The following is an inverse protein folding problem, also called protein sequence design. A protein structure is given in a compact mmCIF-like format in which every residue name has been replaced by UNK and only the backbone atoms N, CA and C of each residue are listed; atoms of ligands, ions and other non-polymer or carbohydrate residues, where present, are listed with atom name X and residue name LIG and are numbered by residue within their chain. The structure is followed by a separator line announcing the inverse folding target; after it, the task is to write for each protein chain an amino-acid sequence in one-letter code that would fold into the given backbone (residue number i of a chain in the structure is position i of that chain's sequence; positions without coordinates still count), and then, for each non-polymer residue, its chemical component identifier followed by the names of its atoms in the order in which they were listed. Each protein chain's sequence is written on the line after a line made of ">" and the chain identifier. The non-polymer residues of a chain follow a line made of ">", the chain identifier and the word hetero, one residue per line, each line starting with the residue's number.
data_IF_037211823058
#
_entry.id   IF_037211823058
#
_cell.length_a   1.000
_cell.length_b   1.000
_cell.length_c   1.000
_cell.angle_alpha   90.00
_cell.angle_beta   90.00
_cell.angle_gamma   90.00
#
_symmetry.space_group_name_H-M   'P 1'
#
loop_
_entity.id
_entity.type
_entity.pdbx_description
1 polymer ?
#
# COMPACT_ATOMS: atom_id res chain seq x y z
N UNK A 1 -18.80 -34.49 -2.80
CA UNK A 1 -17.42 -34.06 -1.94
C UNK A 1 -16.01 -33.74 -2.49
N UNK A 2 -16.14 -32.95 -3.08
CA UNK A 2 -15.22 -32.11 -4.86
C UNK A 2 -14.36 -31.30 -4.01
N UNK A 3 -13.17 -31.57 -4.42
CA UNK A 3 -11.94 -31.10 -3.88
C UNK A 3 -12.09 -29.20 -4.29
N UNK A 4 -12.25 -28.52 -4.16
CA UNK A 4 -12.19 -27.21 -3.62
C UNK A 4 -11.09 -26.38 -3.10
N UNK A 5 -9.61 -26.90 -3.63
CA UNK A 5 -8.12 -26.66 -3.25
C UNK A 5 -9.00 -24.64 -3.56
N UNK A 6 -9.05 -24.27 -2.16
CA UNK A 6 -8.59 -22.74 -2.49
C UNK A 6 -7.21 -22.55 -1.56
N UNK A 7 -6.70 -21.99 -2.87
CA UNK A 7 -5.30 -21.32 -3.27
C UNK A 7 -4.24 -20.75 -2.53
N UNK A 8 -5.00 -20.51 -0.72
CA UNK A 8 -4.66 -19.83 0.40
C UNK A 8 -4.63 -20.51 1.62
N UNK A 9 -3.95 -21.09 1.56
CA UNK A 9 -3.41 -21.34 2.99
C UNK A 9 -2.69 -20.07 3.68
N UNK A 10 -3.68 -19.40 4.50
CA UNK A 10 -3.76 -18.65 5.43
C UNK A 10 -3.28 -18.85 6.90
N UNK A 11 -2.96 -20.21 7.15
CA UNK A 11 -3.05 -20.02 8.63
C UNK A 11 -2.29 -19.27 8.92
N UNK A 12 -1.14 -18.31 8.77
CA UNK A 12 0.23 -17.60 9.39
C UNK A 12 -0.43 -15.82 9.64
N UNK A 13 -2.00 -15.51 9.21
CA UNK A 13 -2.29 -14.52 10.13
C UNK A 13 -2.65 -14.41 11.11
N UNK A 14 -1.36 -14.49 11.64
CA UNK A 14 -1.69 -13.74 13.54
C UNK A 14 -2.32 -12.76 13.57
N UNK A 15 -2.73 -12.38 14.88
CA UNK A 15 -3.69 -11.31 14.56
C UNK A 15 -3.27 -9.91 14.68
N UNK A 16 -1.79 -9.56 13.80
CA UNK A 16 -1.51 -8.63 13.72
C UNK A 16 -0.85 -8.63 12.78
N UNK A 17 -1.82 -9.76 11.08
CA UNK A 17 -1.85 -8.95 10.11
C UNK A 17 -0.51 -8.97 9.30
N UNK A 18 0.91 -10.23 9.42
CA UNK A 18 1.77 -10.42 8.59
C UNK A 18 1.35 -11.64 7.41
N UNK A 19 0.96 -11.40 6.36
CA UNK A 19 1.40 -12.50 4.69
C UNK A 19 2.65 -12.44 4.52
N UNK A 20 3.61 -13.45 4.29
CA UNK A 20 4.81 -13.37 3.26
C UNK A 20 4.30 -13.99 1.89
N UNK A 21 3.87 -12.89 0.56
CA UNK A 21 3.12 -13.68 -0.24
C UNK A 21 4.77 -14.02 -1.67
N UNK A 22 5.04 -15.23 -1.13
CA UNK A 22 6.11 -15.46 -1.77
C UNK A 22 5.97 -16.24 -3.50
N UNK A 23 5.01 -16.34 -4.05
CA UNK A 23 4.61 -17.05 -4.87
C UNK A 23 3.71 -16.56 -6.11
N UNK A 24 2.94 -15.46 -5.86
CA UNK A 24 1.62 -15.26 -7.03
C UNK A 24 2.02 -13.51 -7.41
N UNK A 25 1.38 -13.28 -8.41
CA UNK A 25 2.33 -12.04 -9.53
C UNK A 25 1.08 -10.63 -8.54
N UNK A 26 -0.19 -11.47 -7.88
CA UNK A 26 -1.15 -10.55 -7.65
C UNK A 26 -1.82 -11.14 -6.52
N UNK A 27 -2.60 -10.14 -5.74
CA UNK A 27 -3.43 -10.11 -4.51
C UNK A 27 -4.63 -10.67 -5.07
N UNK A 28 -5.42 -11.71 -4.18
CA UNK A 28 -6.40 -12.05 -4.77
C UNK A 28 -7.63 -11.39 -4.06
N UNK A 29 -8.22 -10.87 -5.30
CA UNK A 29 -9.76 -10.08 -4.80
C UNK A 29 -10.37 -10.52 -3.80
N UNK A 30 -10.51 -11.89 -3.32
CA UNK A 30 -10.95 -11.89 -1.82
C UNK A 30 -10.37 -12.02 -1.18
N UNK A 31 -9.17 -11.14 -0.93
CA UNK A 31 -9.04 -10.00 0.59
C UNK A 31 -10.12 -9.41 0.70
N UNK A 32 -10.59 -8.96 -0.35
CA UNK A 32 -11.46 -7.80 -0.02
C UNK A 32 -13.01 -8.40 0.74
N UNK A 33 -12.98 -9.85 1.10
CA UNK A 33 -13.70 -10.27 1.99
C UNK A 33 -13.55 -9.77 3.50
N UNK A 34 -12.49 -9.80 3.71
CA UNK A 34 -11.72 -9.56 5.33
C UNK A 34 -12.00 -8.16 5.77
N UNK A 35 -13.11 -8.08 5.50
CA UNK A 35 -13.90 -6.61 5.82
C UNK A 35 -13.20 -6.16 7.04
N UNK A 36 -13.11 -6.76 7.86
CA UNK A 36 -13.08 -6.64 9.38
C UNK A 36 -11.26 -6.25 9.36
N UNK A 37 -10.38 -6.37 8.70
CA UNK A 37 -9.82 -6.51 8.58
C UNK A 37 -8.98 -4.81 9.75
N UNK A 38 -7.94 -4.41 10.15
CA UNK A 38 -7.70 -3.94 10.43
C UNK A 38 -5.90 -2.87 10.49
N UNK A 39 -5.41 -4.68 9.92
CA UNK A 39 -4.00 -4.58 9.90
C UNK A 39 -3.57 -5.41 8.86
N UNK A 40 -3.01 -4.91 7.54
CA UNK A 40 -2.50 -5.70 6.38
C UNK A 40 -0.75 -5.24 6.46
N UNK A 41 -0.16 -6.23 6.73
CA UNK A 41 1.45 -5.86 6.15
C UNK A 41 1.47 -7.13 5.10
N UNK A 42 2.58 -7.25 4.13
CA UNK A 42 3.01 -7.82 3.20
C UNK A 42 4.31 -7.56 2.60
N UNK A 43 5.14 -8.89 2.32
CA UNK A 43 6.30 -8.58 1.45
C UNK A 43 6.14 -9.19 0.40
N UNK A 44 6.66 -8.79 -1.02
CA UNK A 44 6.39 -10.12 -2.44
C UNK A 44 7.62 -9.30 -3.23
N UNK A 45 8.27 -10.46 -3.30
CA UNK A 45 9.54 -9.91 -4.59
C UNK A 45 8.57 -10.13 -5.83
N UNK A 46 7.22 -10.92 -6.06
CA UNK A 46 6.75 -11.14 -7.59
C UNK A 46 5.53 -10.21 -7.77
N UNK A 47 5.03 -9.79 -6.33
CA UNK A 47 4.11 -9.03 -6.98
C UNK A 47 3.86 -7.81 -7.48
N UNK A 48 2.76 -8.00 -8.64
CA UNK A 48 3.11 -7.08 -9.94
C UNK A 48 1.61 -5.48 -9.97
N UNK A 49 0.65 -6.23 -9.48
CA UNK A 49 -0.54 -5.51 -9.04
C UNK A 49 -1.44 -5.81 -7.70
N UNK A 50 -1.96 -4.65 -6.89
CA UNK A 50 -2.49 -4.94 -6.30
C UNK A 50 -4.70 -4.56 -6.83
N UNK A 51 -5.70 -5.76 -6.03
CA UNK A 51 -6.87 -6.02 -6.77
C UNK A 51 -7.40 -4.24 -6.42
N UNK A 52 -7.86 -4.05 -7.24
CA UNK A 52 -9.11 -2.83 -7.46
C UNK A 52 -9.89 -3.01 -6.12
N UNK A 53 -10.23 -3.94 -5.82
CA UNK A 53 -11.22 -4.58 -4.54
C UNK A 53 -10.33 -4.40 -3.46
N UNK A 54 -9.48 -4.15 -3.44
CA UNK A 54 -8.51 -3.43 -2.00
C UNK A 54 -9.38 -2.20 -1.06
N UNK A 55 -9.74 -1.50 -1.73
CA UNK A 55 -10.51 -0.35 -1.61
C UNK A 55 -11.97 -0.89 -0.93
N UNK A 56 -12.43 -2.28 -0.48
CA UNK A 56 -13.24 -2.30 0.46
C UNK A 56 -12.80 -2.15 1.51
N UNK A 57 -11.75 -2.71 1.73
CA UNK A 57 -11.30 -2.98 3.39
C UNK A 57 -11.27 -1.91 4.13
N UNK A 58 -12.51 -1.18 4.66
CA UNK A 58 -12.84 0.01 5.24
C UNK A 58 -12.71 0.51 6.44
N UNK A 59 -12.09 -1.06 7.14
CA UNK A 59 -11.76 -1.21 8.85
C UNK A 59 -10.35 -1.14 8.72
N UNK A 60 -9.40 -0.94 7.48
CA UNK A 60 -8.09 -1.11 7.44
C UNK A 60 -7.69 -0.11 7.87
N UNK A 61 -6.63 0.34 9.29
CA UNK A 61 -5.98 1.57 9.78
C UNK A 61 -4.20 1.23 9.49
N UNK A 62 -3.68 0.29 9.75
CA UNK A 62 -2.04 -0.06 9.23
C UNK A 62 -2.27 -0.67 7.61
N UNK A 63 -1.48 0.16 6.65
CA UNK A 63 -1.39 -0.99 6.05
C UNK A 63 0.74 -0.60 5.63
N UNK A 64 1.45 -2.12 5.19
CA UNK A 64 2.55 -2.12 5.03
C UNK A 64 2.82 -3.02 3.80
N UNK A 65 3.45 -2.59 2.53
CA UNK A 65 3.68 -3.10 1.57
C UNK A 65 4.77 -2.81 1.25
N UNK A 66 6.13 -4.29 1.16
CA UNK A 66 7.18 -4.67 0.68
C UNK A 66 6.97 -5.05 -1.04
N UNK A 67 7.17 -4.53 -2.06
CA UNK A 67 7.14 -5.12 -3.03
C UNK A 67 8.07 -4.53 -4.49
N UNK A 68 9.11 -5.53 -4.75
CA UNK A 68 10.02 -5.21 -6.15
C UNK A 68 9.45 -5.11 -6.63
N UNK A 69 8.43 -5.46 -7.84
CA UNK A 69 7.81 -5.56 -9.03
C UNK A 69 6.31 -4.97 -9.27
N UNK A 70 6.06 -4.21 -8.01
CA UNK A 70 4.71 -3.68 -8.13
C UNK A 70 4.65 -2.21 -8.91
N UNK A 71 3.89 -2.17 -10.13
CA UNK A 71 3.89 -1.20 -10.82
C UNK A 71 3.49 0.42 -10.67
N UNK A 72 2.04 0.02 -9.75
CA UNK A 72 1.69 1.06 -9.58
C UNK A 72 0.67 0.40 -7.73
N UNK A 73 0.14 1.94 -7.40
CA UNK A 73 -0.93 1.49 -6.48
C UNK A 73 -2.48 1.46 -7.75
N UNK A 74 -3.49 0.57 -6.76
CA UNK A 74 -4.38 1.01 -7.62
C UNK A 74 -5.40 2.15 -7.14
N UNK A 75 -5.99 2.77 -8.00
CA UNK A 75 -7.28 3.88 -7.50
C UNK A 75 -7.91 3.96 -6.36
N UNK A 76 -8.57 2.82 -6.79
CA UNK A 76 -9.52 2.33 -5.39
C UNK A 76 -8.93 2.61 -3.93
N UNK A 77 -7.42 2.43 -3.76
CA UNK A 77 -6.30 3.01 -2.49
C UNK A 77 -6.80 3.94 -1.73
N UNK A 78 -7.57 5.37 -2.53
CA UNK A 78 -7.89 6.01 -1.68
C UNK A 78 -9.36 6.12 -1.11
N UNK A 79 -10.19 4.60 -1.29
CA UNK A 79 -11.44 4.31 -0.76
C UNK A 79 -10.51 3.83 0.79
N UNK A 80 -9.50 3.41 1.13
CA UNK A 80 -8.96 3.21 2.59
C UNK A 80 -9.42 4.67 3.34
N UNK A 81 -10.73 5.04 4.00
CA UNK A 81 -11.02 6.32 4.32
C UNK A 81 -10.47 6.45 5.98
N UNK A 82 -10.14 5.25 6.49
CA UNK A 82 -10.03 5.25 7.96
C UNK A 82 -8.06 4.68 8.31
N UNK A 83 -7.71 4.43 6.89
CA UNK A 83 -6.05 4.32 7.14
C UNK A 83 -5.63 5.69 8.03
N UNK A 84 -4.38 5.41 9.00
CA UNK A 84 -3.96 6.22 9.92
C UNK A 84 -2.67 5.41 9.32
N UNK A 85 -1.97 4.65 8.98
CA UNK A 85 -0.83 3.98 8.74
C UNK A 85 -0.55 3.93 7.70
N UNK A 86 0.56 4.37 6.69
CA UNK A 86 1.31 3.44 5.35
C UNK A 86 2.38 3.58 5.68
N UNK A 87 2.86 2.26 5.21
CA UNK A 87 4.40 2.35 5.04
C UNK A 87 4.57 1.69 3.82
N UNK A 88 5.60 2.18 2.70
CA UNK A 88 5.70 1.57 1.51
C UNK A 88 7.14 1.68 1.35
N UNK A 89 7.72 0.15 0.90
CA UNK A 89 9.00 -0.10 1.64
C UNK A 89 9.61 -0.92 0.41
N UNK A 90 10.72 -0.82 -0.49
CA UNK A 90 11.49 -1.38 -1.45
C UNK A 90 10.35 -1.20 -2.36
N UNK A 91 9.77 -0.67 -2.58
CA UNK A 91 9.09 0.16 -4.23
C UNK A 91 9.63 -0.08 -5.51
N UNK A 92 10.52 -0.96 -5.98
CA UNK A 92 11.41 -0.34 -6.97
C UNK A 92 10.65 -0.42 -8.19
N UNK A 93 9.90 -0.68 -8.64
CA UNK A 93 9.13 -0.53 -10.00
C UNK A 93 8.08 0.51 -10.09
N UNK A 94 7.90 1.04 -8.98
CA UNK A 94 6.31 2.16 -8.96
C UNK A 94 6.70 3.23 -9.00
N UNK A 95 6.69 3.87 -10.28
CA UNK A 95 7.05 5.26 -10.67
C UNK A 95 6.04 6.56 -10.33
N UNK A 96 4.91 6.82 -9.66
CA UNK A 96 4.50 7.28 -8.84
C UNK A 96 3.40 6.51 -7.97
N UNK A 97 2.55 7.85 -6.98
CA UNK A 97 1.27 7.18 -6.62
C UNK A 97 0.35 7.58 -6.65
N UNK A 98 -0.99 7.24 -7.00
CA UNK A 98 -2.64 7.28 -7.42
C UNK A 98 -2.69 8.96 -6.73
N UNK A 99 -2.92 9.98 -7.55
CA UNK A 99 -3.92 10.90 -6.57
C UNK A 99 -5.08 11.08 -5.60
N UNK A 100 -5.78 9.36 -5.94
CA UNK A 100 -6.66 9.25 -4.93
C UNK A 100 -5.98 8.88 -3.15
N UNK A 101 -4.64 8.89 -2.92
CA UNK A 101 -4.04 9.24 -2.03
C UNK A 101 -4.75 10.39 -1.10
N UNK A 102 -4.72 11.28 -1.37
CA UNK A 102 -5.70 12.85 -1.02
C UNK A 102 -6.64 12.13 -0.14
N UNK A 103 -7.64 11.36 -0.54
CA UNK A 103 -8.81 11.03 0.16
C UNK A 103 -8.49 10.36 1.13
N UNK A 104 -7.84 9.92 1.62
CA UNK A 104 -7.14 9.41 3.17
C UNK A 104 -6.80 9.91 4.26
N UNK A 105 -8.32 10.46 4.57
CA UNK A 105 -8.35 11.63 5.30
C UNK A 105 -8.31 11.46 6.69
N UNK A 106 -7.92 10.34 7.42
CA UNK A 106 -6.76 9.76 8.62
C UNK A 106 -5.94 9.46 8.66
N UNK A 107 -5.15 10.02 7.74
CA UNK A 107 -3.53 8.88 7.31
C UNK A 107 -2.97 9.99 8.29
N UNK A 108 -2.10 9.61 8.85
CA UNK A 108 -1.16 10.66 10.12
C UNK A 108 0.30 10.61 9.76
N UNK A 109 0.25 8.94 9.46
CA UNK A 109 2.18 8.12 8.98
C UNK A 109 1.70 8.17 8.03
N UNK A 110 2.57 8.40 7.07
CA UNK A 110 3.37 7.82 5.74
C UNK A 110 5.34 7.94 5.93
N UNK A 111 5.07 6.61 5.58
CA UNK A 111 6.66 6.07 5.52
C UNK A 111 7.01 5.48 4.53
N UNK A 112 7.75 6.59 3.39
CA UNK A 112 8.42 5.62 2.18
C UNK A 112 9.89 5.13 2.39
N UNK A 113 10.24 4.07 2.25
CA UNK A 113 12.20 3.87 2.04
C UNK A 113 11.99 2.74 0.70
N UNK A 114 13.26 3.49 -0.16
CA UNK A 114 13.99 2.70 -1.30
C UNK A 114 12.42 2.72 -2.22
N UNK A 115 11.99 4.01 -2.23
CA UNK A 115 11.66 3.94 -3.12
C UNK A 115 11.79 4.82 -4.57
N UNK A 116 12.65 3.57 -5.52
CA UNK A 116 13.95 4.42 -6.23
C UNK A 116 13.26 4.99 -7.41
N UNK A 117 12.21 4.83 -7.90
CA UNK A 117 11.57 5.25 -9.41
C UNK A 117 10.42 6.65 -8.45
N UNK A 118 9.96 6.31 -7.91
CA UNK A 118 9.19 7.94 -7.55
C UNK A 118 9.84 9.04 -7.25
N UNK A 119 9.64 9.83 -8.86
CA UNK A 119 10.91 10.98 -8.69
C UNK A 119 9.58 12.34 -8.24
N UNK A 120 8.34 12.00 -8.08
CA UNK A 120 7.47 13.36 -7.17
C UNK A 120 6.16 12.47 -6.43
N UNK A 121 6.28 12.91 -5.08
CA UNK A 121 4.87 12.64 -4.71
C UNK A 121 3.62 13.94 -4.84
N UNK A 122 2.49 12.58 -5.20
CA UNK A 122 1.04 13.45 -5.43
C UNK A 122 0.89 14.66 -4.45
N UNK A 123 0.40 15.84 -5.50
CA UNK A 123 0.15 16.87 -5.05
C UNK A 123 -1.09 16.42 -4.02
N UNK A 124 -2.18 15.73 -4.40
CA UNK A 124 -2.91 15.16 -3.12
C UNK A 124 -2.65 14.83 -1.84
N UNK A 125 -1.38 14.76 -1.53
CA UNK A 125 -0.99 14.67 -0.39
C UNK A 125 -1.40 15.88 0.67
N UNK A 126 -1.62 16.80 -0.35
CA UNK A 126 -1.44 17.98 0.53
C UNK A 126 -3.37 18.09 0.98
N UNK A 127 -4.10 17.33 0.23
CA UNK A 127 -5.58 17.30 1.28
C UNK A 127 -5.91 16.00 2.22
N UNK A 128 -4.33 15.15 2.48
CA UNK A 128 -4.27 14.54 3.34
C UNK A 128 -3.76 15.52 4.92
N UNK A 129 -4.88 16.12 5.34
CA UNK A 129 -4.75 16.96 6.19
C UNK A 129 -4.85 16.61 7.78
N UNK A 130 -4.48 15.55 8.17
CA UNK A 130 -3.96 14.26 9.52
C UNK A 130 -2.34 14.11 9.52
N UNK A 131 -1.82 14.23 8.39
CA UNK A 131 -0.70 13.80 8.19
C UNK A 131 0.40 14.86 8.62
N UNK A 132 0.81 13.89 10.22
CA UNK A 132 2.22 14.30 11.10
C UNK A 132 3.25 14.04 10.66
N UNK A 133 3.29 13.00 10.29
CA UNK A 133 4.67 12.47 10.00
C UNK A 133 4.64 11.28 8.40
N UNK A 134 5.52 12.08 7.74
CA UNK A 134 6.23 12.14 6.24
C UNK A 134 7.45 11.54 6.04
N UNK A 135 7.94 10.13 6.52
CA UNK A 135 9.36 9.80 6.40
C UNK A 135 9.74 8.97 5.08
N UNK A 136 10.79 9.79 4.09
CA UNK A 136 11.14 9.25 2.80
C UNK A 136 12.60 9.00 2.92
N UNK A 137 12.90 7.67 2.84
CA UNK A 137 14.32 7.49 3.16
C UNK A 137 14.98 6.97 1.87
N UNK A 138 15.97 7.50 1.26
CA UNK A 138 16.17 7.64 -0.27
C UNK A 138 15.64 7.38 -1.51
N UNK A 139 15.38 8.54 -1.67
CA UNK A 139 15.10 9.21 -3.43
C UNK A 139 16.46 9.52 -3.83
N UNK A 140 16.85 8.82 -5.19
CA UNK A 140 18.22 9.02 -5.58
C UNK A 140 17.65 10.63 -6.30
N UNK A 141 18.42 11.74 -6.42
CA UNK A 141 18.24 13.02 -6.66
C UNK A 141 17.15 13.30 -6.86
N UNK A 142 16.14 13.57 -6.12
CA UNK A 142 15.40 15.02 -5.92
C UNK A 142 16.01 16.11 -6.69
N UNK A 143 15.86 15.77 -7.84
CA UNK A 143 16.64 17.00 -8.53
C UNK A 143 16.03 18.51 -7.97
N UNK A 144 16.79 19.46 -7.26
CA UNK A 144 16.60 20.17 -6.94
C UNK A 144 15.56 21.22 -7.46
N UNK A 145 14.28 20.74 -6.81
CA UNK A 145 13.22 21.66 -7.19
C UNK A 145 13.04 22.95 -5.54
N UNK A 146 13.97 23.60 -5.69
CA UNK A 146 13.66 24.46 -5.21
C UNK A 146 12.41 25.24 -6.09
N UNK A 147 11.27 25.13 -5.09
CA UNK A 147 9.59 25.90 -4.89
C UNK A 147 8.69 25.07 -4.23
N UNK A 148 8.62 24.97 -3.25
CA UNK A 148 7.28 25.80 -2.18
C UNK A 148 6.64 24.67 -1.69
N UNK A 149 6.20 24.19 -0.49
CA UNK A 149 4.91 23.64 0.27
C UNK A 149 4.05 24.59 0.20
#
# INVERSE_FOLDING_TARGET
>A
LDGARVPFDLPSLYPFGRAVLHRHPTLPPAISNLTGLVRLYFHSERLERLPEEMGTLRSLKSFGLGAARLTSLPNSFGNLTNLEELHLLDLMSVHSLPETIGKLSKLSVFCGRELFQIQRLPGALCECTRLTCLDLFAPPPLLAASTIW
#
